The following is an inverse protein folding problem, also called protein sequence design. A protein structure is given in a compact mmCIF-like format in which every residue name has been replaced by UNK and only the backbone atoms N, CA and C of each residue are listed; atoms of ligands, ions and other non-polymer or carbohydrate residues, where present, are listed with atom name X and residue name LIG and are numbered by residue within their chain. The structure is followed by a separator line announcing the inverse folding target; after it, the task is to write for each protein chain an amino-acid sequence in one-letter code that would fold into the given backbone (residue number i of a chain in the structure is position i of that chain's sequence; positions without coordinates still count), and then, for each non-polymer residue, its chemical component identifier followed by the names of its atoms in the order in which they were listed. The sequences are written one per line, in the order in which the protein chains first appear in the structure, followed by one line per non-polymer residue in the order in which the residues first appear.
data_IF_978822801525
#
_entry.id   IF_978822801525
#
_cell.length_a   1.000
_cell.length_b   1.000
_cell.length_c   1.000
_cell.angle_alpha   90.00
_cell.angle_beta   90.00
_cell.angle_gamma   90.00
#
_symmetry.space_group_name_H-M   'P 1'
#
loop_
_entity.id
_entity.type
_entity.pdbx_description
1 polymer ?
#
# COMPACT_ATOMS: atom_id res chain seq x y z
N UNK A 1 22.16 -6.14 -18.15
CA UNK A 1 21.16 -5.86 -18.28
C UNK A 1 20.78 -4.24 -18.74
N UNK A 2 20.50 -3.82 -20.15
CA UNK A 2 20.33 -2.68 -20.38
C UNK A 2 19.33 -1.64 -19.16
N UNK A 3 20.33 -0.61 -18.47
CA UNK A 3 19.52 0.46 -17.60
C UNK A 3 18.05 0.65 -17.88
N UNK A 4 17.42 0.75 -19.47
CA UNK A 4 16.43 1.17 -19.58
C UNK A 4 15.57 0.09 -19.24
N UNK A 5 15.43 -0.74 -19.72
CA UNK A 5 15.08 -2.25 -19.31
C UNK A 5 14.55 -2.35 -18.07
N UNK A 6 15.77 -2.11 -16.73
CA UNK A 6 15.13 -2.52 -15.64
C UNK A 6 14.73 -1.48 -15.25
N UNK A 7 14.70 -0.21 -15.20
CA UNK A 7 14.12 1.11 -14.94
C UNK A 7 12.23 0.66 -15.56
N UNK A 8 12.06 0.53 -16.78
CA UNK A 8 11.05 -0.17 -16.78
C UNK A 8 10.38 -1.19 -16.35
N UNK A 9 11.14 -2.33 -16.14
CA UNK A 9 10.43 -3.30 -15.23
C UNK A 9 10.01 -3.33 -13.61
N UNK A 10 11.14 -2.58 -13.44
CA UNK A 10 10.93 -1.93 -11.85
C UNK A 10 8.87 -0.77 -11.88
N UNK A 11 9.19 -0.45 -13.03
CA UNK A 11 7.90 0.36 -12.56
C UNK A 11 6.62 -0.53 -13.10
N UNK A 12 6.84 -1.29 -13.89
CA UNK A 12 5.81 -2.32 -14.22
C UNK A 12 5.52 -3.49 -12.99
N UNK A 13 6.73 -3.69 -12.21
CA UNK A 13 6.42 -4.48 -10.55
C UNK A 13 5.46 -3.66 -9.90
N UNK A 14 5.86 -2.15 -9.81
CA UNK A 14 5.20 -1.48 -8.83
C UNK A 14 3.70 -1.48 -9.33
N UNK A 15 3.19 -1.25 -10.84
CA UNK A 15 2.36 -1.20 -11.13
C UNK A 15 1.49 -2.08 -11.24
N UNK A 16 1.81 -3.69 -11.13
CA UNK A 16 1.21 -4.89 -11.00
C UNK A 16 0.92 -5.03 -9.35
N UNK A 17 1.99 -4.23 -8.42
CA UNK A 17 1.31 -4.32 -6.70
C UNK A 17 0.24 -3.15 -7.06
N UNK A 18 0.03 -2.28 -7.94
CA UNK A 18 -0.76 -1.05 -7.61
C UNK A 18 -2.47 -2.13 -7.86
N UNK A 19 -2.28 -2.98 -8.77
CA UNK A 19 -3.34 -3.26 -9.33
C UNK A 19 -3.96 -4.58 -8.33
N UNK A 20 -2.90 -5.54 -7.65
CA UNK A 20 -3.19 -6.21 -6.88
C UNK A 20 -3.72 -5.85 -5.75
N UNK A 21 -2.80 -4.32 -4.92
CA UNK A 21 -3.53 -3.83 -3.75
C UNK A 21 -5.02 -3.62 -4.04
N UNK A 22 -5.38 -3.00 -4.98
CA UNK A 22 -7.00 -2.24 -5.29
C UNK A 22 -7.55 -3.68 -5.12
N UNK A 23 -7.21 -4.19 -5.54
CA UNK A 23 -8.78 -6.07 -4.69
C UNK A 23 -8.27 -6.06 -3.36
N UNK A 24 -6.87 -6.07 -3.17
CA UNK A 24 -6.72 -6.58 -1.37
C UNK A 24 -7.90 -6.11 -0.30
N UNK A 25 -8.38 -5.08 -0.26
CA UNK A 25 -9.19 -3.99 0.40
C UNK A 25 -10.45 -4.51 0.24
N UNK A 26 -11.18 -4.75 -0.99
CA UNK A 26 -12.16 -5.57 -1.43
C UNK A 26 -12.23 -6.79 -0.53
N UNK A 27 -11.33 -7.74 -0.43
CA UNK A 27 -10.93 -9.33 -0.38
C UNK A 27 -11.16 -8.97 1.44
N UNK A 28 -10.29 -8.04 1.87
CA UNK A 28 -10.18 -7.95 3.24
C UNK A 28 -11.77 -7.34 4.10
N UNK A 29 -12.60 -6.93 2.83
CA UNK A 29 -13.92 -6.17 3.63
C UNK A 29 -14.65 -7.46 3.95
N UNK A 30 -14.23 -7.96 2.45
CA UNK A 30 -15.59 -9.14 2.66
C UNK A 30 -14.73 -10.15 3.71
N UNK A 31 -14.02 -10.73 4.54
CA UNK A 31 -13.57 -11.03 5.37
C UNK A 31 -13.53 -10.46 6.98
N UNK A 32 -14.12 -9.34 6.49
CA UNK A 32 -14.02 -9.01 7.89
C UNK A 32 -14.98 -9.40 9.20
N UNK A 33 -16.24 -10.52 8.86
CA UNK A 33 -17.15 -11.29 9.83
C UNK A 33 -16.25 -12.26 9.94
N UNK A 34 -15.11 -13.11 9.18
CA UNK A 34 -14.34 -14.23 9.12
C UNK A 34 -13.63 -14.05 10.09
N UNK A 35 -12.46 -13.14 10.17
CA UNK A 35 -11.49 -12.95 10.81
C UNK A 35 -11.24 -11.59 11.58
N UNK A 36 -10.20 -11.42 12.77
CA UNK A 36 -9.99 -10.36 13.41
C UNK A 36 -9.00 -9.59 12.87
N UNK A 37 -8.96 -8.33 12.65
CA UNK A 37 -8.20 -7.55 11.47
C UNK A 37 -6.83 -7.91 11.74
N UNK A 38 -6.07 -8.26 12.80
CA UNK A 38 -4.87 -8.39 13.16
C UNK A 38 -4.33 -9.83 13.00
N UNK A 39 -5.81 -10.67 13.01
CA UNK A 39 -5.58 -11.94 12.85
C UNK A 39 -5.29 -12.75 11.12
N UNK A 40 -6.13 -11.82 10.33
CA UNK A 40 -5.67 -11.63 8.90
C UNK A 40 -4.48 -11.46 8.77
N UNK A 41 -3.34 -10.00 9.65
CA UNK A 41 -2.17 -9.93 9.07
C UNK A 41 -1.10 -11.05 9.04
N UNK A 42 -1.61 -11.78 10.77
CA UNK A 42 -0.45 -12.67 11.57
C UNK A 42 -0.29 -13.86 10.09
N UNK A 43 -1.26 -14.26 9.83
CA UNK A 43 -1.57 -15.52 8.45
C UNK A 43 -0.75 -14.92 7.50
N UNK A 44 -1.82 -13.71 7.03
CA UNK A 44 -0.95 -12.81 5.48
C UNK A 44 0.69 -13.09 5.42
N UNK A 45 1.23 -12.52 6.56
CA UNK A 45 2.59 -12.15 6.97
C UNK A 45 3.48 -13.52 7.28
N UNK A 46 2.74 -14.77 8.02
CA UNK A 46 3.30 -15.57 8.45
C UNK A 46 3.66 -16.75 6.58
N UNK A 47 2.68 -16.79 6.03
CA UNK A 47 2.45 -17.51 5.01
C UNK A 47 3.44 -16.76 3.86
N UNK A 48 3.47 -15.24 3.75
CA UNK A 48 3.97 -15.06 2.57
C UNK A 48 5.63 -15.16 3.15
N UNK A 49 6.33 -14.90 4.69
CA UNK A 49 7.18 -15.26 4.75
C UNK A 49 7.56 -16.57 4.71
N UNK A 50 7.24 -17.63 4.98
CA UNK A 50 7.40 -18.58 4.97
C UNK A 50 7.44 -19.02 3.35
N UNK A 51 6.62 -19.11 2.45
CA UNK A 51 6.93 -19.04 1.03
C UNK A 51 7.73 -18.54 0.38
N UNK A 52 8.10 -17.30 1.10
CA UNK A 52 9.87 -16.58 0.39
C UNK A 52 11.28 -17.28 0.72
N UNK A 53 10.35 -17.21 2.42
CA UNK A 53 11.71 -17.82 2.58
C UNK A 53 12.17 -19.78 1.82
N UNK A 54 11.36 -20.41 1.90
CA UNK A 54 10.91 -21.69 0.78
C UNK A 54 11.83 -21.46 -0.17
N UNK A 55 11.41 -20.30 -1.56
CA UNK A 55 11.72 -20.52 -2.85
C UNK A 55 12.91 -19.79 -2.83
N UNK A 56 13.36 -19.11 -1.94
CA UNK A 56 15.07 -18.04 -1.76
C UNK A 56 15.81 -18.74 -0.60
N UNK A 57 15.70 -19.61 -0.27
CA UNK A 57 16.67 -20.56 0.99
C UNK A 57 17.70 -20.40 0.76
N UNK A 58 18.24 -20.47 -0.86
CA UNK A 58 19.85 -20.17 -0.80
C UNK A 58 20.41 -18.96 -1.22
N UNK A 59 19.37 -17.77 -0.88
CA UNK A 59 20.18 -16.63 -0.33
C UNK A 59 20.79 -16.26 0.50
N UNK A 60 19.90 -17.02 1.71
CA UNK A 60 20.23 -16.79 3.35
C UNK A 60 21.94 -17.05 3.32
N UNK A 61 22.62 -17.50 2.54
CA UNK A 61 23.97 -17.86 2.45
C UNK A 61 24.59 -16.18 2.76
N UNK A 62 23.83 -15.12 2.38
CA UNK A 62 23.90 -13.50 2.22
C UNK A 62 23.55 -13.11 3.38
N UNK A 63 22.42 -13.69 4.95
CA UNK A 63 22.22 -13.00 5.13
C UNK A 63 23.15 -12.23 6.19
N UNK A 64 22.89 -11.40 7.08
CA UNK A 64 24.26 -10.65 7.95
C UNK A 64 23.19 -9.82 8.60
N UNK A 65 23.34 -9.26 9.74
CA UNK A 65 22.94 -8.75 11.02
C UNK A 65 22.01 -7.40 10.49
N UNK A 66 23.38 -7.00 8.99
CA UNK A 66 22.38 -5.47 8.64
C UNK A 66 20.91 -6.02 7.86
N UNK A 67 20.55 -6.54 7.50
CA UNK A 67 19.34 -7.28 6.59
C UNK A 67 18.10 -7.13 7.93
N UNK A 68 18.63 -8.19 8.56
CA UNK A 68 18.13 -8.20 9.92
C UNK A 68 17.49 -6.78 10.68
N UNK A 69 18.81 -5.85 10.66
CA UNK A 69 17.75 -4.60 11.45
C UNK A 69 17.38 -3.77 10.57
N UNK A 70 18.04 -3.90 9.29
CA UNK A 70 17.27 -2.97 8.43
C UNK A 70 15.50 -3.75 7.63
N UNK A 71 15.13 -5.00 7.99
CA UNK A 71 14.27 -5.35 7.23
C UNK A 71 13.29 -5.38 8.71
N UNK A 72 13.55 -5.73 9.99
CA UNK A 72 13.11 -5.72 11.50
C UNK A 72 12.63 -4.12 11.29
N UNK A 73 13.58 -2.74 11.11
CA UNK A 73 13.28 -1.10 11.60
C UNK A 73 11.85 -1.63 9.92
N UNK A 74 12.00 -1.71 8.60
CA UNK A 74 10.96 -1.56 7.77
C UNK A 74 9.68 -2.46 8.06
N UNK A 75 9.52 -3.53 8.47
CA UNK A 75 8.57 -4.79 9.15
C UNK A 75 8.07 -4.12 10.15
N UNK A 76 7.76 -3.25 11.25
CA UNK A 76 7.80 -2.61 11.93
C UNK A 76 6.69 -1.31 11.49
N UNK A 77 7.35 -0.32 10.67
CA UNK A 77 6.54 0.26 9.83
C UNK A 77 5.17 -0.56 8.93
N UNK A 78 5.40 -1.27 8.54
CA UNK A 78 5.00 -2.21 7.15
C UNK A 78 3.23 -2.71 8.38
N UNK A 79 4.14 -3.33 9.31
CA UNK A 79 2.63 -3.88 10.10
C UNK A 79 2.02 -3.22 11.06
N UNK A 80 2.36 -1.79 11.52
CA UNK A 80 1.45 -0.62 12.00
C UNK A 80 0.88 0.25 11.03
N UNK A 81 1.13 0.28 9.21
CA UNK A 81 0.89 0.65 8.72
C UNK A 81 -0.99 -0.09 7.71
N UNK A 82 -0.30 -1.57 7.44
CA UNK A 82 -1.33 -2.43 7.38
C UNK A 82 -2.47 -2.44 8.47
N UNK A 83 -2.36 -2.46 9.94
CA UNK A 83 -2.77 -3.07 11.27
C UNK A 83 -3.65 -1.62 10.97
N UNK A 84 -3.26 -0.53 10.81
CA UNK A 84 -3.80 0.51 10.76
C UNK A 84 -5.33 0.78 9.42
N UNK A 85 -4.92 0.28 8.56
CA UNK A 85 -5.29 0.16 7.18
C UNK A 85 -6.31 -0.72 7.25
N UNK A 86 -6.17 -1.87 8.25
CA UNK A 86 -7.29 -3.44 7.95
C UNK A 86 -7.93 -2.93 8.83
N UNK A 87 -8.20 -2.04 9.68
CA UNK A 87 -8.96 -1.95 11.02
C UNK A 87 -9.50 -0.85 10.56
N UNK A 88 -9.23 0.34 9.44
CA UNK A 88 -9.50 1.23 8.84
C UNK A 88 -11.25 0.92 7.64
N UNK A 89 -11.07 -1.14 7.04
CA UNK A 89 -11.90 -1.05 5.97
C UNK A 89 -12.85 -1.91 6.60
N UNK A 90 -12.05 -2.48 8.08
CA UNK A 90 -13.55 -3.65 8.98
C UNK A 90 -14.13 -2.76 9.92
N UNK A 91 -14.03 -1.39 10.18
CA UNK A 91 -14.55 -1.08 11.01
C UNK A 91 -16.14 0.04 10.82
N UNK A 92 -17.34 -0.15 11.30
CA UNK A 92 -18.16 0.69 10.70
C UNK A 92 -17.97 1.62 10.18
N UNK A 93 -18.89 1.85 9.38
CA UNK A 93 -18.93 2.93 7.85
C UNK A 93 -16.62 3.02 6.81
N UNK A 94 -16.36 1.67 7.31
CA UNK A 94 -15.40 1.88 6.29
C UNK A 94 -15.69 0.99 4.85
N UNK A 95 -15.41 1.95 4.03
CA UNK A 95 -15.59 1.04 2.18
C UNK A 95 -14.64 0.60 1.84
N UNK A 96 -14.23 -0.53 1.52
CA UNK A 96 -12.94 -0.31 0.21
C UNK A 96 -12.25 0.86 -0.25
N UNK A 97 -13.42 0.83 -1.37
CA UNK A 97 -13.48 1.84 -2.10
C UNK A 97 -12.82 3.17 -1.38
N UNK A 98 -13.39 3.64 -0.30
CA UNK A 98 -12.97 4.94 0.30
C UNK A 98 -11.82 4.71 0.75
N UNK A 99 -11.85 3.55 1.95
CA UNK A 99 -10.47 3.49 2.33
C UNK A 99 -8.77 3.44 1.70
N UNK A 100 -8.92 3.00 0.47
CA UNK A 100 -7.85 2.93 -0.18
C UNK A 100 -7.68 4.36 -0.77
N UNK A 101 -8.61 4.90 -1.35
CA UNK A 101 -8.54 6.50 -1.81
C UNK A 101 -7.64 7.08 -0.73
N UNK A 102 -8.48 7.21 0.54
CA UNK A 102 -7.95 7.92 1.60
C UNK A 102 -6.55 7.43 1.77
N UNK A 103 -6.38 5.97 1.89
CA UNK A 103 -4.67 5.46 1.89
C UNK A 103 -3.85 5.78 1.29
N UNK A 104 -4.16 6.05 -0.20
CA UNK A 104 -3.61 7.04 -0.74
C UNK A 104 -3.03 8.24 -0.93
N UNK A 105 -2.70 8.65 0.26
CA UNK A 105 -2.42 9.91 0.18
C UNK A 105 -1.12 10.22 0.64
N UNK A 106 -0.18 9.07 1.13
CA UNK A 106 0.88 8.56 0.85
C UNK A 106 1.25 9.25 0.00
N UNK A 107 1.10 9.20 -1.40
CA UNK A 107 1.86 9.78 -2.64
C UNK A 107 1.88 11.41 -2.32
N UNK A 108 0.83 11.98 -1.59
CA UNK A 108 1.16 13.44 -1.05
C UNK A 108 2.34 13.50 0.04
N UNK A 109 2.33 12.60 0.71
CA UNK A 109 3.05 12.72 1.66
C UNK A 109 4.67 12.01 1.49
N UNK A 110 4.98 11.11 0.59
CA UNK A 110 6.26 10.44 0.99
C UNK A 110 7.23 11.48 -0.01
N UNK A 111 6.93 12.69 -1.10
CA UNK A 111 7.95 13.30 -1.14
C UNK A 111 8.35 14.46 -0.35
N UNK A 112 7.83 14.91 0.75
CA UNK A 112 8.41 15.38 2.11
C UNK A 112 9.33 14.92 3.04
N UNK A 113 9.01 13.29 3.02
CA UNK A 113 9.65 12.52 3.82
C UNK A 113 10.62 12.23 3.27
N UNK A 114 10.35 12.22 1.85
CA UNK A 114 11.47 11.47 1.31
C UNK A 114 13.08 12.87 1.19
N UNK A 115 12.37 13.60 1.02
CA UNK A 115 13.40 15.11 1.22
C UNK A 115 14.07 15.54 2.76
N UNK A 116 13.10 14.58 3.71
CA UNK A 116 13.71 15.05 5.62
C UNK A 116 14.70 14.01 5.64
N UNK A 117 14.25 12.76 5.06
CA UNK A 117 15.04 11.55 5.31
C UNK A 117 16.18 10.95 3.94
N UNK A 118 15.71 11.09 3.32
CA UNK A 118 16.85 10.86 1.85
C UNK A 118 17.77 11.96 1.29
N UNK A 119 17.55 13.25 1.64
CA UNK A 119 17.71 14.50 0.90
C UNK A 119 17.48 14.46 -0.58
N UNK A 120 16.59 13.73 -1.20
CA UNK A 120 15.76 13.75 -2.39
C UNK A 120 14.54 14.90 -2.51
N UNK A 121 15.09 16.19 -3.23
CA UNK A 121 14.52 17.38 -2.93
C UNK A 121 13.07 17.10 -4.21
N UNK A 122 11.77 17.40 -3.56
CA UNK A 122 10.72 17.15 -4.63
C UNK A 122 11.44 18.26 -5.50
N UNK A 123 10.96 18.06 -7.32
CA UNK A 123 10.87 19.04 -8.30
C UNK A 123 9.39 19.58 -7.93
N UNK A 124 9.19 20.46 -8.87
CA UNK A 124 7.24 21.18 -8.82
C UNK A 124 6.71 20.31 -9.37
N UNK A 125 7.17 19.26 -10.73
CA UNK A 125 6.19 18.01 -10.87
C UNK A 125 5.50 17.22 -9.97
N UNK A 126 6.34 16.65 -8.61
CA UNK A 126 5.96 16.17 -7.53
C UNK A 126 5.07 17.00 -6.58
N UNK A 127 5.12 18.50 -6.75
CA UNK A 127 4.47 19.29 -5.74
C UNK A 127 3.62 19.84 -6.54
N UNK A 128 3.51 19.56 -8.20
CA UNK A 128 1.93 19.45 -8.81
C UNK A 128 1.09 18.42 -8.83
N UNK A 129 1.57 17.28 -8.69
CA UNK A 129 1.28 16.17 -8.64
C UNK A 129 0.52 15.49 -6.99
N UNK A 130 1.37 16.07 -6.10
CA UNK A 130 0.81 16.32 -4.56
C UNK A 130 -0.57 16.94 -4.77
N UNK A 131 -0.39 18.45 -5.31
CA UNK A 131 -1.29 19.56 -5.29
C UNK A 131 -2.80 18.56 -5.59
N UNK A 132 -2.72 17.98 -6.89
CA UNK A 132 -3.35 17.21 -7.79
C UNK A 132 -4.09 16.30 -7.01
N UNK A 133 -3.70 15.05 -6.56
CA UNK A 133 -3.77 14.49 -5.36
C UNK A 133 -4.70 15.30 -4.47
N UNK A 134 -4.49 15.59 -3.61
CA UNK A 134 -4.85 16.43 -2.54
C UNK A 134 -6.49 16.94 -3.32
N UNK A 135 -6.66 17.75 -4.35
CA UNK A 135 -7.66 17.93 -5.10
C UNK A 135 -8.88 16.62 -5.28
N UNK A 136 -8.17 15.41 -6.03
CA UNK A 136 -8.92 14.16 -5.94
C UNK A 136 -9.45 13.85 -4.33
N UNK A 137 -8.71 13.63 -3.97
CA UNK A 137 -9.30 13.15 -2.27
C UNK A 137 -10.04 14.22 -1.88
N UNK A 138 -10.36 15.52 -2.13
CA UNK A 138 -11.06 16.61 -1.87
C UNK A 138 -12.28 15.87 -2.42
N UNK A 139 -12.33 15.66 -3.61
CA UNK A 139 -13.67 15.62 -4.64
C UNK A 139 -14.21 14.25 -3.86
N UNK A 140 -13.51 13.04 -3.54
CA UNK A 140 -14.19 12.20 -3.29
C UNK A 140 -14.85 12.34 -1.74
N UNK A 141 -14.67 13.46 -0.88
CA UNK A 141 -14.94 13.52 0.09
C UNK A 141 -16.10 14.97 0.31
N UNK A 142 -15.80 15.15 -1.15
CA UNK A 142 -17.20 16.63 -1.32
C UNK A 142 -18.37 16.18 -0.88
N UNK A 143 -19.36 15.22 -1.29
CA UNK A 143 -20.55 14.84 -1.38
C UNK A 143 -21.07 14.41 0.44
N UNK A 144 -19.65 13.89 0.80
CA UNK A 144 -20.27 13.51 2.56
C UNK A 144 -19.50 14.97 3.42
N UNK A 145 -18.68 16.38 2.53
CA UNK A 145 -18.91 17.66 3.33
C UNK A 145 -19.83 18.28 2.97
N UNK A 146 -20.73 17.88 1.94
CA UNK A 146 -22.22 18.79 1.86
C UNK A 146 -23.54 18.01 2.20
N UNK A 147 -23.69 17.04 1.84
CA UNK A 147 -24.92 16.38 2.14
C UNK A 147 -25.30 15.68 3.36
N UNK A 148 -24.19 15.80 4.08
CA UNK A 148 -24.66 15.79 5.71
C UNK A 148 -24.37 16.94 7.00
N UNK A 149 -25.13 17.40 7.49
CA UNK A 149 -25.24 18.22 8.67
C UNK A 149 -24.11 18.06 9.79
N UNK A 150 -23.84 16.42 9.82
CA UNK A 150 -22.92 16.49 10.90
C UNK A 150 -21.82 15.65 9.82
N UNK A 151 -20.24 16.94 9.52
CA UNK A 151 -19.79 15.79 8.77
C UNK A 151 -18.48 14.87 10.04
N UNK A 152 -19.14 14.29 10.39
CA UNK A 152 -17.77 13.32 11.12
C UNK A 152 -16.94 12.35 10.03
N UNK A 153 -16.34 12.68 10.52
CA UNK A 153 -14.89 11.80 9.48
C UNK A 153 -15.03 10.70 10.80
N UNK A 154 -15.56 9.39 9.76
CA UNK A 154 -15.61 8.00 10.34
C UNK A 154 -14.24 7.73 11.31
N UNK A 155 -14.79 6.67 12.16
CA UNK A 155 -13.10 6.39 12.81
C UNK A 155 -12.51 5.16 11.32
N UNK A 156 -13.29 4.88 10.61
CA UNK A 156 -12.55 4.02 9.64
C UNK A 156 -11.72 4.96 8.57
N UNK A 157 -12.24 5.82 8.44
CA UNK A 157 -11.81 7.25 7.73
C UNK A 157 -10.34 7.61 8.21
N UNK A 158 -10.12 7.95 9.20
CA UNK A 158 -9.07 7.97 10.40
C UNK A 158 -8.32 6.79 10.64
N UNK A 159 -8.46 5.88 10.29
CA UNK A 159 -7.41 5.12 10.50
C UNK A 159 -7.12 4.58 9.24
N UNK A 160 -7.90 5.14 7.91
CA UNK A 160 -7.35 5.11 6.65
C UNK A 160 -6.29 6.33 6.10
N UNK A 161 -6.55 7.30 6.90
CA UNK A 161 -5.65 8.76 7.00
C UNK A 161 -4.36 8.34 7.54
N UNK A 162 -4.44 7.61 8.77
CA UNK A 162 -3.05 7.37 9.70
C UNK A 162 -2.33 6.37 8.88
N UNK A 163 -3.34 4.79 8.04
CA UNK A 163 -2.14 4.19 7.38
C UNK A 163 -1.65 4.74 6.13
N UNK A 164 -2.32 6.01 5.41
CA UNK A 164 -1.41 6.86 4.72
C UNK A 164 -0.36 7.28 5.19
N UNK A 165 0.11 7.95 6.25
CA UNK A 165 1.12 8.45 6.50
C UNK A 165 2.31 7.12 6.88
N UNK A 166 1.63 6.45 7.82
CA UNK A 166 2.27 5.07 7.79
C UNK A 166 2.99 3.89 6.61
N UNK A 167 1.94 4.23 5.50
CA UNK A 167 2.64 3.82 4.77
C UNK A 167 3.70 4.66 3.94
N UNK A 168 3.08 6.01 3.81
CA UNK A 168 4.69 6.84 3.36
C UNK A 168 5.99 6.68 4.09
N UNK A 169 6.06 6.57 5.31
CA UNK A 169 7.17 5.79 6.28
C UNK A 169 7.25 4.70 6.02
N UNK A 170 6.72 4.12 5.44
CA UNK A 170 7.23 2.68 5.37
C UNK A 170 7.93 2.70 3.76
N UNK A 171 7.55 3.46 2.56
CA UNK A 171 8.08 3.65 1.12
C UNK A 171 9.61 4.33 1.67
N UNK A 172 9.08 5.07 2.54
CA UNK A 172 10.78 5.88 2.66
C UNK A 172 11.60 5.47 3.81
N UNK A 173 11.79 4.37 4.22
CA UNK A 173 11.91 3.05 5.21
C UNK A 173 12.98 1.99 4.55
N UNK A 174 11.95 1.85 3.59
CA UNK A 174 12.35 0.70 2.09
C UNK A 174 13.41 1.72 1.57
N UNK A 175 13.35 2.61 1.16
CA UNK A 175 14.11 3.49 0.09
C UNK A 175 15.46 3.69 1.02
N UNK A 176 15.27 3.61 2.28
CA UNK A 176 16.37 4.31 3.14
C UNK A 176 17.36 2.85 3.49
N UNK A 177 16.87 2.20 4.36
CA UNK A 177 17.14 1.07 4.86
C UNK A 177 17.53 -0.29 4.10
N UNK A 178 17.11 -0.16 2.71
CA UNK A 178 16.82 -1.36 1.79
C UNK A 178 18.03 -0.75 0.67
N UNK A 179 18.66 0.12 0.87
CA UNK A 179 19.76 0.75 -0.24
C UNK A 179 21.07 -0.01 0.26
N UNK A 180 21.41 -1.01 -1.40
CA UNK A 180 22.36 -1.58 -1.20
C UNK A 180 22.40 -3.13 -1.05
N UNK A 181 21.20 -3.61 -0.30
CA UNK A 181 20.91 -5.14 0.18
C UNK A 181 20.03 -5.38 -0.91
N UNK A 182 20.43 -6.65 -0.35
CA UNK A 182 19.04 -7.67 -1.55
C UNK A 182 17.81 -7.48 -0.85
N UNK A 183 17.03 -6.98 -2.04
CA UNK A 183 15.55 -6.77 -1.72
C UNK A 183 14.45 -8.10 -1.32
N UNK A 184 15.25 -9.11 -2.00
CA UNK A 184 14.69 -10.41 -1.24
C UNK A 184 14.72 -10.87 0.36
N UNK A 185 15.88 -10.38 0.73
CA UNK A 185 15.99 -10.44 1.86
C UNK A 185 15.61 -9.75 3.01
N UNK A 186 15.15 -8.59 2.36
CA UNK A 186 14.77 -7.32 3.20
C UNK A 186 12.95 -8.07 2.80
N UNK A 187 12.51 -8.14 1.89
CA UNK A 187 11.25 -8.58 1.90
C UNK A 187 10.83 -9.15 2.49
N UNK A 188 11.66 -10.58 3.13
CA UNK A 188 11.67 -11.76 4.12
C UNK A 188 11.32 -11.42 5.44
N UNK A 189 12.54 -10.58 5.92
CA UNK A 189 12.71 -10.20 6.78
C UNK A 189 11.79 -9.53 7.55
N UNK A 190 11.08 -8.19 6.91
CA UNK A 190 10.24 -7.15 7.46
C UNK A 190 8.69 -8.53 7.37
N UNK A 191 8.69 -9.09 6.52
CA UNK A 191 7.37 -9.98 6.79
C UNK A 191 7.43 -10.93 8.27
N UNK A 192 8.62 -11.83 8.49
CA UNK A 192 8.90 -12.11 9.75
C UNK A 192 8.51 -10.95 10.93
N UNK A 193 9.02 -10.00 10.65
CA UNK A 193 8.62 -8.62 11.76
C UNK A 193 7.57 -8.67 11.53
N UNK A 194 6.23 -8.56 10.49
CA UNK A 194 5.52 -8.02 10.80
C UNK A 194 4.67 -8.97 11.37
N UNK A 195 4.93 -10.12 10.62
CA UNK A 195 3.98 -11.46 11.41
C UNK A 195 4.29 -11.73 13.06
N UNK A 196 5.66 -11.56 13.75
CA UNK A 196 5.34 -11.53 14.98
C UNK A 196 4.65 -10.73 15.41
N UNK A 197 5.35 -9.60 15.49
CA UNK A 197 4.11 -8.11 15.55
C UNK A 197 2.27 -8.62 16.06
N UNK A 198 2.13 -8.78 14.54
CA UNK A 198 0.49 -9.07 14.34
C UNK A 198 0.15 -10.56 14.95
N UNK A 199 1.30 -11.60 15.45
CA UNK A 199 0.59 -12.79 16.38
C UNK A 199 0.22 -11.90 17.77
N UNK A 200 1.57 -11.30 18.26
CA UNK A 200 1.20 -10.62 19.43
C UNK A 200 0.02 -10.16 20.03
N UNK A 201 -0.29 -9.03 18.87
CA UNK A 201 -1.29 -8.20 19.02
C UNK A 201 -2.73 -8.81 18.75
N UNK A 202 -3.00 -9.78 18.16
CA UNK A 202 -3.94 -10.55 18.01
C UNK A 202 -4.24 -11.80 19.04
N UNK A 203 -3.24 -11.70 19.61
CA UNK A 203 -3.71 -12.82 20.52
C UNK A 203 -3.75 -12.14 21.79
N UNK A 204 -3.22 -11.20 22.33
CA UNK A 204 -3.24 -10.14 23.48
C UNK A 204 -4.78 -9.45 23.20
N UNK A 205 -5.12 -8.50 21.79
CA UNK A 205 -5.89 -7.28 22.09
C UNK A 205 -7.05 -7.79 21.16
N UNK A 206 -7.58 -9.00 20.78
CA UNK A 206 -8.13 -9.52 19.73
C UNK A 206 -9.04 -10.60 20.20
N UNK A 207 -10.45 -11.08 20.14
CA UNK A 207 -11.01 -11.77 20.25
C UNK A 207 -10.97 -12.81 19.11
N UNK A 208 -10.47 -13.84 18.97
CA UNK A 208 -10.37 -15.07 17.89
C UNK A 208 -11.40 -16.17 17.98
N UNK A 209 -11.32 -16.43 18.65
CA UNK A 209 -13.01 -17.40 19.37
C UNK A 209 -14.29 -17.34 18.12
N UNK A 210 -14.47 -16.30 17.72
CA UNK A 210 -15.47 -16.29 16.71
C UNK A 210 -14.70 -16.61 15.08
N UNK A 211 -13.69 -16.50 14.77
CA UNK A 211 -12.85 -17.01 13.37
C UNK A 211 -13.87 -18.28 12.34
N UNK A 212 -14.12 -18.07 11.58
CA UNK A 212 -14.55 -18.50 10.56
C UNK A 212 -14.13 -19.32 9.53
N UNK A 213 -13.69 -19.98 9.61
CA UNK A 213 -13.56 -21.53 8.33
C UNK A 213 -13.89 -21.68 7.17
N UNK A 214 -14.47 -20.98 6.26
CA UNK A 214 -15.32 -22.00 5.07
C UNK A 214 -13.78 -21.48 3.96
N UNK A 215 -14.47 -22.21 2.59
CA UNK A 215 -14.24 -21.74 1.46
C UNK A 215 -13.67 -20.57 1.00
N UNK A 216 -14.58 -19.41 1.16
CA UNK A 216 -14.72 -18.75 0.66
C UNK A 216 -13.47 -17.72 1.73
N UNK A 217 -13.36 -18.02 2.69
CA UNK A 217 -12.28 -17.16 3.61
C UNK A 217 -11.18 -17.67 3.92
N UNK A 218 -10.85 -19.11 3.54
CA UNK A 218 -9.75 -20.02 3.25
C UNK A 218 -9.04 -19.63 1.79
N UNK A 219 -9.67 -19.47 0.79
CA UNK A 219 -9.49 -18.63 -0.52
C UNK A 219 -8.94 -17.24 -0.71
N UNK A 220 -9.68 -16.28 -0.02
CA UNK A 220 -9.32 -14.90 0.25
C UNK A 220 -8.14 -14.72 1.28
N UNK A 221 -7.71 -15.57 2.49
CA UNK A 221 -7.11 -15.20 3.20
C UNK A 221 -5.82 -15.81 2.23
N UNK A 222 -5.96 -16.68 1.67
CA UNK A 222 -4.49 -17.49 0.67
C UNK A 222 -4.06 -16.28 -0.39
N UNK A 223 -5.60 -16.05 -1.24
CA UNK A 223 -5.06 -14.60 -1.98
C UNK A 223 -4.40 -13.65 -1.37
N UNK A 224 -4.99 -13.22 -0.42
CA UNK A 224 -3.98 -12.10 0.35
C UNK A 224 -2.75 -11.96 0.87
N UNK A 225 -2.67 -13.53 1.26
CA UNK A 225 -0.83 -13.73 1.66
C UNK A 225 -0.02 -14.12 0.68
N UNK A 226 -0.64 -14.88 -0.48
CA UNK A 226 0.53 -15.04 -1.74
C UNK A 226 0.29 -14.06 -2.94
N UNK A 227 -0.18 -13.41 -3.43
CA UNK A 227 -0.81 -12.32 -4.63
C UNK A 227 -0.62 -11.10 -3.61
N UNK A 228 -1.08 -10.87 -2.94
CA UNK A 228 -1.30 -9.41 -2.22
C UNK A 228 -0.62 -9.03 -1.20
N UNK A 229 0.21 -9.62 -0.33
CA UNK A 229 1.56 -9.94 0.37
C UNK A 229 2.49 -10.83 0.06
N UNK A 230 3.18 -11.67 -0.78
CA UNK A 230 4.02 -12.19 -0.84
C UNK A 230 4.41 -11.79 -2.25
N UNK A 231 3.65 -11.52 -3.03
CA UNK A 231 4.20 -11.35 -4.72
C UNK A 231 4.13 -9.38 -4.77
N UNK A 232 3.04 -8.74 -4.09
CA UNK A 232 3.01 -7.88 -4.33
C UNK A 232 4.19 -6.62 -3.61
N UNK A 233 4.27 -6.84 -2.26
CA UNK A 233 5.38 -6.28 -2.03
C UNK A 233 6.78 -6.83 -1.94
N UNK A 234 7.06 -8.26 -2.23
CA UNK A 234 8.47 -8.86 -3.13
C UNK A 234 8.84 -7.18 -4.37
N UNK A 235 7.17 -7.60 -5.49
CA UNK A 235 7.69 -6.57 -6.23
C UNK A 235 7.65 -5.05 -6.02
N UNK A 236 6.99 -4.60 -4.97
CA UNK A 236 7.40 -3.32 -4.37
C UNK A 236 8.90 -2.91 -3.72
N UNK A 237 9.19 -3.60 -3.00
CA UNK A 237 10.80 -3.58 -2.50
C UNK A 237 11.64 -3.68 -3.91
N UNK A 238 11.66 -4.77 -4.75
CA UNK A 238 12.96 -4.79 -5.67
C UNK A 238 12.31 -3.60 -6.35
N UNK A 239 11.06 -3.32 -7.14
CA UNK A 239 10.71 -1.80 -7.58
C UNK A 239 11.29 -0.44 -7.22
N UNK A 240 11.07 -0.20 -5.96
CA UNK A 240 11.53 0.89 -5.31
C UNK A 240 13.06 0.56 -4.88
N UNK A 241 14.01 -0.45 -4.90
CA UNK A 241 15.00 -0.57 -5.39
C UNK A 241 16.15 0.02 -6.29
N UNK A 242 15.41 0.42 -7.50
CA UNK A 242 15.40 1.26 -8.89
C UNK A 242 14.75 2.13 -9.36
N UNK A 243 13.84 2.80 -8.47
CA UNK A 243 12.87 3.42 -8.67
C UNK A 243 12.55 4.68 -7.29
N UNK A 244 12.94 5.98 -7.34
CA UNK A 244 12.70 7.70 -6.64
C UNK A 244 11.78 6.74 -6.09
N UNK A 245 11.46 7.39 -4.41
CA UNK A 245 10.89 7.02 -3.62
C UNK A 245 9.54 7.74 -3.98
N UNK A 246 9.76 8.30 -4.50
CA UNK A 246 8.30 9.68 -5.01
C UNK A 246 7.50 9.71 -6.14
N UNK A 247 8.46 9.02 -7.21
CA UNK A 247 7.91 8.69 -8.43
C UNK A 247 7.35 6.88 -7.94
N UNK A 248 7.72 5.84 -7.12
CA UNK A 248 7.52 4.84 -6.57
C UNK A 248 6.14 4.83 -6.25
N UNK A 249 5.69 5.92 -5.14
CA UNK A 249 4.99 5.86 -4.61
C UNK A 249 3.26 6.40 -5.55
N UNK A 250 3.90 7.57 -6.35
CA UNK A 250 2.77 8.05 -7.45
C UNK A 250 1.94 6.44 -8.07
N UNK A 251 3.27 6.00 -8.39
CA UNK A 251 2.66 4.50 -9.29
C UNK A 251 1.88 3.96 -8.52
N UNK A 252 2.06 3.51 -7.07
CA UNK A 252 1.54 2.53 -6.29
C UNK A 252 0.16 3.04 -5.79
N UNK A 253 0.29 4.38 -5.94
CA UNK A 253 -1.02 5.40 -5.62
C UNK A 253 -1.99 4.84 -6.34
N UNK A 254 -2.01 4.55 -7.79
CA UNK A 254 -3.04 3.83 -8.85
C UNK A 254 -3.97 2.55 -7.99
N UNK A 255 -3.10 2.06 -6.85
CA UNK A 255 -3.87 1.17 -6.09
C UNK A 255 -5.53 1.82 -5.81
N UNK A 256 -5.27 3.08 -5.58
CA UNK A 256 -6.89 3.97 -5.63
C UNK A 256 -7.66 3.73 -6.55
N UNK A 257 -7.77 3.65 -7.59
CA UNK A 257 -8.34 3.82 -8.71
C UNK A 257 -8.62 1.93 -8.82
N UNK A 258 -7.74 1.35 -8.94
CA UNK A 258 -7.93 -0.17 -8.86
C UNK A 258 -9.12 -0.48 -7.68
N UNK A 259 -8.77 -0.02 -6.60
CA UNK A 259 -9.10 -0.32 -5.34
C UNK A 259 -11.22 -0.19 -6.01
N UNK A 260 -11.46 1.01 -6.16
CA UNK A 260 -12.79 1.57 -6.76
C UNK A 260 -13.13 0.87 -7.75
N UNK A 261 -12.33 0.52 -8.77
CA UNK A 261 -13.21 -0.27 -9.95
C UNK A 261 -13.27 -2.11 -9.41
N UNK A 262 -12.71 -2.30 -8.45
CA UNK A 262 -12.80 -3.53 -7.33
C UNK A 262 -14.02 -3.33 -6.55
N UNK A 263 -14.11 -2.62 -6.29
CA UNK A 263 -15.24 -2.18 -5.28
C UNK A 263 -17.14 -2.38 -6.08
N UNK A 264 -16.71 -1.57 -6.77
CA UNK A 264 -18.00 -1.31 -7.79
C UNK A 264 -18.05 -3.11 -8.48
N UNK A 265 -16.56 -3.74 -8.91
CA UNK A 265 -17.32 -4.82 -9.07
C UNK A 265 -17.48 -6.08 -8.82
N UNK A 266 -16.86 -5.97 -7.46
CA UNK A 266 -16.79 -6.67 -6.50
C UNK A 266 -17.80 -7.26 -4.84
N UNK A 267 -18.03 -5.94 -4.94
CA UNK A 267 -18.71 -5.30 -3.18
C UNK A 267 -19.78 -4.69 -4.07
N UNK A 268 -20.47 -4.57 -5.11
CA UNK A 268 -21.13 -3.61 -5.81
C UNK A 268 -21.34 -2.07 -5.00
N UNK A 269 -20.66 -1.42 -5.03
CA UNK A 269 -20.37 -0.14 -4.69
C UNK A 269 -20.80 0.85 -5.61
N UNK A 270 -21.92 2.05 -5.90
CA UNK A 270 -21.62 2.91 -6.59
C UNK A 270 -20.93 3.81 -6.73
N UNK A 271 -20.43 3.60 -7.82
CA UNK A 271 -19.41 5.04 -8.54
C UNK A 271 -20.32 6.29 -8.17
N UNK A 272 -20.04 7.64 -7.44
CA UNK A 272 -20.55 8.95 -7.77
C UNK A 272 -20.26 9.86 -8.59
N UNK A 273 -20.67 10.68 -9.27
CA UNK A 273 -20.01 11.85 -9.81
C UNK A 273 -18.76 12.39 -9.52
N UNK A 274 -18.25 12.46 -8.41
CA UNK A 274 -17.57 12.96 -7.37
C UNK A 274 -16.43 12.28 -7.64
N UNK A 275 -16.26 10.85 -7.57
CA UNK A 275 -15.39 9.97 -7.16
C UNK A 275 -14.83 9.63 -8.51
N UNK A 276 -15.77 9.62 -9.66
CA UNK A 276 -14.77 10.17 -11.12
C UNK A 276 -14.20 11.21 -11.31
N UNK A 277 -14.21 11.98 -11.11
CA UNK A 277 -13.78 13.57 -10.94
C UNK A 277 -12.48 12.96 -10.05
N UNK A 278 -12.60 12.84 -8.92
CA UNK A 278 -11.55 12.83 -7.85
C UNK A 278 -10.41 11.83 -8.45
N UNK A 279 -10.84 10.96 -9.11
CA UNK A 279 -10.05 10.00 -10.09
C UNK A 279 -9.59 10.71 -11.43
N UNK A 280 -10.01 11.66 -11.88
CA UNK A 280 -9.48 12.25 -12.65
C UNK A 280 -8.10 12.67 -12.27
N UNK A 281 -8.12 13.56 -11.08
CA UNK A 281 -7.12 14.45 -10.47
C UNK A 281 -6.05 13.51 -10.02
N UNK A 282 -6.38 12.48 -9.82
CA UNK A 282 -5.28 11.15 -9.31
C UNK A 282 -4.64 10.60 -10.59
N UNK A 283 -5.44 10.40 -11.94
CA UNK A 283 -4.79 9.76 -12.84
C UNK A 283 -3.80 11.14 -13.52
N UNK A 284 -4.37 12.01 -13.81
CA UNK A 284 -3.47 13.52 -13.85
C UNK A 284 -2.17 13.59 -13.21
N UNK A 285 -1.82 13.93 -11.61
CA UNK A 285 -1.24 13.44 -10.45
C UNK A 285 -0.30 12.67 -11.12
N UNK A 286 -0.48 11.10 -11.92
CA UNK A 286 0.67 10.19 -11.85
C UNK A 286 1.17 10.50 -13.25
N UNK A 287 0.40 11.34 -14.56
CA UNK A 287 1.56 11.42 -15.25
C UNK A 287 1.97 12.51 -15.42
N UNK A 288 1.71 13.64 -14.37
CA UNK A 288 2.44 14.54 -14.35
C UNK A 288 3.71 14.82 -13.73
N UNK A 289 3.49 13.46 -12.95
CA UNK A 289 4.44 13.19 -11.97
C UNK A 289 6.11 12.26 -13.15
N UNK A 290 5.43 10.81 -13.42
CA UNK A 290 6.03 10.22 -13.88
C UNK A 290 6.62 10.72 -15.49
N UNK A 291 5.87 11.49 -16.22
CA UNK A 291 5.92 11.96 -17.55
C UNK A 291 6.94 13.17 -17.64
N UNK A 292 6.82 14.25 -16.30
CA UNK A 292 7.55 15.27 -16.06
C UNK A 292 7.38 16.30 -17.48
N UNK A 293 6.29 16.04 -17.60
CA UNK A 293 5.35 16.81 -18.76
C UNK A 293 6.57 16.41 -20.41
N UNK A 294 6.69 15.55 -20.21
CA UNK A 294 8.24 16.23 -21.46
C UNK A 294 7.57 15.54 -22.84
N UNK A 295 6.44 14.76 -22.97
CA UNK A 295 6.15 14.81 -24.41
C UNK A 295 5.33 16.42 -24.76
N UNK A 296 5.23 17.74 -23.80
CA UNK A 296 5.10 18.84 -23.84
C UNK A 296 6.46 19.79 -24.51
N UNK A 297 7.91 19.26 -24.47
CA UNK A 297 8.86 19.96 -24.28
C UNK A 297 9.67 19.61 -26.00
N UNK A 298 8.96 18.57 -26.04
CA UNK A 298 9.20 17.73 -27.55
C UNK A 298 9.08 18.48 -28.93
N UNK A 299 8.42 19.70 -28.90
CA UNK A 299 8.29 20.48 -30.01
C UNK A 299 8.93 22.47 -29.90
N UNK A 300 10.05 22.27 -29.50
CA UNK A 300 11.15 23.64 -29.41
C UNK A 300 12.20 23.23 -30.33
#
# INVERSE_FOLDING_TARGET
MNTNLIKILSRLALLVTAIVWGSSLVVVSLMKDAFAPNMVLAIRFSVASLVLSLIFAPRFRRYNLSHLVSGAIIGIFLFIAYSSQTIGVTTAGGAPGRSGFISASYCVIVPFLAWIFLKERPDIYNISAAVLCVAGLFFVFYKDLIGSANVAISLGDFYALLSGLLFAAHIVAVAKFGKGKDPILITITQFVTAAIISIFVTLIFEDNSKMILNKGSILGIGYLAIMCTAVALLFQTIGQSYTPSSTAAIILGLESIFSIIFAVILAGEKLTVFSVIGFFFIFAAIIVSETKLSFLKKKG
#
